data_IF_844060062805
#
_entry.id   IF_844060062805
#
_cell.length_a   1.000
_cell.length_b   1.000
_cell.length_c   1.000
_cell.angle_alpha   90.00
_cell.angle_beta   90.00
_cell.angle_gamma   90.00
#
_symmetry.space_group_name_H-M   'P 1'
#
loop_
_entity.id
_entity.type
_entity.pdbx_description
1 polymer ?
#
# COMPACT_ATOMS: atom_id res chain seq x y z
N UNK A 1 -2.31 5.79 18.39
CA UNK A 1 -2.18 4.93 17.35
C UNK A 1 -3.07 5.25 16.29
N UNK A 2 -2.29 5.68 15.28
CA UNK A 2 -2.80 6.66 13.99
C UNK A 2 -2.02 6.25 12.83
N UNK A 3 -3.61 6.16 12.30
CA UNK A 3 -2.89 5.90 10.34
C UNK A 3 -2.41 7.26 9.99
N UNK A 4 -1.47 7.39 9.55
CA UNK A 4 -1.17 9.12 8.83
C UNK A 4 -1.82 9.01 7.96
N UNK A 5 -1.30 8.32 6.43
CA UNK A 5 -1.76 8.54 5.32
C UNK A 5 -1.95 7.36 4.25
N UNK A 6 -2.58 6.81 3.45
CA UNK A 6 -2.59 5.93 2.84
C UNK A 6 -2.45 6.28 1.04
N UNK A 7 -1.04 5.45 0.81
CA UNK A 7 -1.01 5.83 -0.62
C UNK A 7 -1.47 4.88 -1.65
N UNK A 8 -2.04 4.61 -2.69
CA UNK A 8 -2.07 3.65 -3.81
C UNK A 8 -1.40 4.05 -5.25
N UNK A 9 -0.44 2.78 -4.95
CA UNK A 9 0.46 2.50 -6.22
C UNK A 9 0.04 1.49 -7.25
N UNK A 10 0.03 2.26 -8.54
CA UNK A 10 -0.45 1.60 -9.60
C UNK A 10 0.66 0.23 -9.87
N UNK A 11 0.72 -0.52 -11.34
CA UNK A 11 1.52 -1.55 -11.78
C UNK A 11 2.29 -1.11 -12.21
N UNK A 12 2.48 0.35 -12.70
CA UNK A 12 3.50 0.88 -13.42
C UNK A 12 4.01 1.44 -12.18
N UNK A 13 4.10 1.70 -11.24
CA UNK A 13 4.96 2.30 -10.13
C UNK A 13 4.66 3.89 -9.93
N UNK A 14 3.10 4.46 -11.34
CA UNK A 14 2.66 5.64 -10.74
C UNK A 14 1.78 5.64 -9.66
N UNK A 15 1.76 6.83 -9.08
CA UNK A 15 1.04 6.93 -7.85
C UNK A 15 -0.33 7.85 -8.25
N UNK A 16 -1.70 6.99 -8.07
CA UNK A 16 -2.91 6.70 -8.39
C UNK A 16 -3.67 7.19 -6.63
N UNK A 17 -3.43 7.37 -6.20
CA UNK A 17 -4.27 8.03 -4.85
C UNK A 17 -3.49 8.67 -3.76
N UNK A 18 -3.45 8.94 -3.01
CA UNK A 18 -3.26 9.86 -1.69
C UNK A 18 -4.37 10.09 -0.95
N UNK A 19 -4.10 10.13 0.04
CA UNK A 19 -5.21 10.25 1.53
C UNK A 19 -4.27 10.74 2.73
N UNK A 20 -4.50 11.69 3.54
CA UNK A 20 -3.87 11.90 5.04
C UNK A 20 -5.21 11.82 5.74
N UNK A 21 -5.02 10.90 6.88
CA UNK A 21 -6.11 11.19 7.77
C UNK A 21 -5.62 11.52 9.42
N UNK A 22 -4.30 11.66 9.21
CA UNK A 22 -4.19 12.40 10.36
C UNK A 22 -2.65 13.11 10.23
N UNK A 23 -2.91 14.25 10.93
CA UNK A 23 -1.41 15.30 11.06
C UNK A 23 -0.22 14.73 11.83
N UNK A 24 0.82 15.36 11.50
CA UNK A 24 2.03 14.87 12.64
C UNK A 24 3.26 14.03 11.43
N UNK A 25 2.84 13.83 10.53
CA UNK A 25 4.14 14.21 9.09
C UNK A 25 4.20 15.39 8.40
N UNK A 26 5.42 15.35 7.99
CA UNK A 26 5.57 16.30 7.22
C UNK A 26 4.80 16.32 5.72
N UNK A 27 4.15 17.60 5.32
CA UNK A 27 3.45 17.51 4.27
C UNK A 27 4.13 18.15 3.07
N UNK A 28 3.57 17.00 2.00
CA UNK A 28 4.69 16.46 0.73
C UNK A 28 3.93 17.06 -0.10
N UNK A 29 4.59 17.92 -1.34
CA UNK A 29 4.09 18.65 -2.22
C UNK A 29 3.23 17.14 -3.26
N UNK A 30 2.39 17.73 -4.15
CA UNK A 30 1.78 16.71 -5.13
C UNK A 30 2.91 15.82 -5.81
N UNK A 31 4.25 16.72 -6.60
CA UNK A 31 5.16 16.34 -7.04
C UNK A 31 6.22 14.96 -6.57
N UNK A 32 6.40 15.54 -5.07
CA UNK A 32 7.21 14.93 -4.05
C UNK A 32 6.26 13.24 -3.76
N UNK A 33 5.04 13.23 -3.82
CA UNK A 33 4.24 11.98 -3.74
C UNK A 33 4.66 11.17 -5.29
N UNK A 34 4.49 11.65 -5.67
CA UNK A 34 4.31 11.15 -7.30
C UNK A 34 6.37 10.76 -7.33
N UNK A 35 7.28 11.21 -6.95
CA UNK A 35 8.60 10.99 -6.13
C UNK A 35 8.48 9.79 -5.59
N UNK A 36 7.89 9.64 -4.55
CA UNK A 36 8.46 9.05 -3.49
C UNK A 36 7.70 7.63 -3.84
N UNK A 37 6.21 7.78 -4.76
CA UNK A 37 5.85 6.17 -4.94
C UNK A 37 6.55 5.37 -6.37
N UNK A 38 6.93 6.50 -7.05
CA UNK A 38 7.76 5.92 -8.36
C UNK A 38 9.21 5.16 -7.66
N UNK A 39 10.06 5.70 -6.56
CA UNK A 39 10.97 5.44 -5.96
C UNK A 39 10.84 4.30 -5.30
N UNK A 40 10.00 4.13 -4.16
CA UNK A 40 9.11 3.24 -3.44
C UNK A 40 9.54 2.06 -4.65
N UNK A 41 8.35 2.35 -5.96
CA UNK A 41 8.36 1.11 -6.61
C UNK A 41 9.63 0.53 -7.19
N UNK A 42 10.57 1.48 -7.63
CA UNK A 42 11.79 0.85 -7.53
C UNK A 42 12.70 0.02 -6.30
N UNK A 43 12.66 0.52 -5.30
CA UNK A 43 12.58 -0.18 -4.57
C UNK A 43 12.68 -1.63 -3.75
N UNK A 44 11.37 -1.10 -4.27
CA UNK A 44 10.10 -2.58 -3.86
C UNK A 44 10.94 -4.14 -4.97
N UNK A 45 11.25 -3.72 -6.13
CA UNK A 45 11.85 -4.37 -7.18
C UNK A 45 12.76 -4.42 -7.22
N UNK A 46 13.96 -3.97 -6.35
CA UNK A 46 15.52 -4.17 -6.14
C UNK A 46 15.13 -5.39 -5.02
N UNK A 47 14.44 -4.49 -3.99
CA UNK A 47 14.55 -6.02 -2.62
C UNK A 47 13.99 -7.24 -3.02
N UNK A 48 13.54 -7.21 -3.85
CA UNK A 48 12.48 -8.43 -4.31
C UNK A 48 14.15 -8.84 -5.58
N UNK A 49 14.74 -8.71 -6.03
CA UNK A 49 16.03 -9.11 -6.28
C UNK A 49 17.09 -9.46 -5.20
N UNK A 50 17.12 -8.53 -4.33
CA UNK A 50 18.33 -8.93 -3.02
C UNK A 50 17.37 -9.88 -1.92
N UNK A 51 16.75 -10.45 -2.19
CA UNK A 51 16.00 -11.73 -1.19
C UNK A 51 16.76 -12.80 -1.30
N UNK A 52 17.07 -13.16 -0.17
CA UNK A 52 17.69 -14.55 -0.58
C UNK A 52 16.77 -15.51 -0.91
N UNK A 53 17.53 -16.27 -1.77
CA UNK A 53 16.70 -17.84 -2.22
C UNK A 53 16.09 -17.95 -1.06
N UNK A 54 14.79 -18.58 -1.36
CA UNK A 54 13.83 -19.19 -0.32
C UNK A 54 14.53 -20.25 -0.20
N UNK A 55 14.74 -21.25 1.54
CA UNK A 55 14.75 -22.14 1.61
C UNK A 55 13.77 -23.03 1.91
N UNK A 56 13.86 -23.94 0.06
CA UNK A 56 12.32 -24.84 0.28
C UNK A 56 12.77 -25.92 1.44
N UNK A 57 11.85 -26.24 2.22
CA UNK A 57 11.36 -27.39 2.96
C UNK A 57 12.01 -28.79 2.23
N UNK A 58 12.58 -29.67 3.00
CA UNK A 58 13.13 -30.47 1.79
C UNK A 58 11.82 -31.81 1.23
N UNK A 59 10.48 -31.48 1.72
CA UNK A 59 8.98 -31.96 1.06
C UNK A 59 8.11 -30.79 0.62
N UNK A 60 8.48 -29.68 0.12
CA UNK A 60 7.38 -29.37 -1.22
C UNK A 60 7.89 -29.08 -2.14
N UNK A 61 6.48 -29.34 -3.10
CA UNK A 61 6.52 -30.15 -4.57
C UNK A 61 7.38 -28.81 -5.02
N UNK A 62 8.37 -28.82 -6.32
CA UNK A 62 8.69 -27.63 -6.36
C UNK A 62 7.91 -26.56 -7.87
N UNK A 63 6.55 -26.92 -7.57
CA UNK A 63 6.09 -26.44 -8.46
C UNK A 63 4.96 -25.02 -7.94
N UNK A 64 5.12 -24.85 -6.57
CA UNK A 64 4.95 -23.29 -6.29
C UNK A 64 6.21 -22.86 -5.60
N UNK A 65 7.14 -22.02 -6.61
CA UNK A 65 8.46 -21.09 -5.96
C UNK A 65 7.76 -20.21 -5.13
N UNK A 66 7.71 -19.97 -3.80
CA UNK A 66 7.94 -19.01 -3.39
C UNK A 66 8.55 -17.76 -3.33
N UNK A 67 7.78 -16.95 -4.29
CA UNK A 67 8.49 -16.01 -4.71
C UNK A 67 8.48 -14.79 -3.51
N UNK A 68 10.12 -14.18 -3.55
CA UNK A 68 9.93 -12.43 -2.69
C UNK A 68 8.92 -11.70 -3.32
N UNK A 69 8.35 -11.00 -2.49
CA UNK A 69 6.94 -10.12 -3.13
C UNK A 69 8.00 -9.05 -3.29
N UNK A 70 8.46 -8.26 -2.53
CA UNK A 70 9.60 -7.36 -2.59
C UNK A 70 9.85 -6.40 -1.00
N UNK A 71 9.50 -5.05 -1.25
CA UNK A 71 9.82 -4.40 0.42
C UNK A 71 8.28 -4.58 0.43
N UNK A 72 7.85 -4.87 2.06
CA UNK A 72 6.95 -5.24 2.61
C UNK A 72 6.97 -4.22 3.91
N UNK A 73 7.47 -3.91 4.67
CA UNK A 73 7.72 -2.73 5.71
C UNK A 73 8.82 -2.16 5.84
N UNK A 74 9.14 -0.83 6.03
CA UNK A 74 9.89 -0.05 6.27
C UNK A 74 9.64 1.11 7.55
N UNK A 75 10.52 0.47 8.85
CA UNK A 75 10.59 1.17 9.67
C UNK A 75 11.13 2.23 10.68
N UNK A 76 10.77 2.97 11.04
CA UNK A 76 11.68 4.54 11.27
C UNK A 76 11.09 4.89 13.21
N UNK A 77 11.89 5.73 13.37
CA UNK A 77 11.41 6.28 14.79
C UNK A 77 10.00 6.63 15.01
N UNK A 78 9.71 7.08 13.58
CA UNK A 78 8.49 8.18 13.65
C UNK A 78 7.41 7.84 13.08
N UNK A 79 7.54 6.61 11.55
CA UNK A 79 6.45 6.38 11.42
C UNK A 79 7.17 5.05 11.11
N UNK A 80 6.19 3.64 10.56
CA UNK A 80 5.97 2.54 9.79
C UNK A 80 5.17 2.68 8.30
N UNK A 81 6.15 2.32 7.52
CA UNK A 81 4.90 2.39 6.10
C UNK A 81 4.87 0.81 6.05
N UNK A 82 4.13 0.56 5.47
CA UNK A 82 3.68 -1.09 5.74
C UNK A 82 2.62 -1.12 3.89
N UNK A 83 3.60 -1.83 3.40
CA UNK A 83 3.50 -2.17 1.00
C UNK A 83 2.75 -3.45 1.33
N UNK A 84 1.26 -3.65 0.83
CA UNK A 84 1.10 -4.65 0.40
C UNK A 84 0.55 -4.88 -0.91
N UNK A 85 1.32 -5.93 -1.66
CA UNK A 85 1.16 -5.54 -2.90
C UNK A 85 -0.01 -7.06 -3.83
N UNK A 86 -0.91 -6.53 -4.41
CA UNK A 86 -1.87 -7.67 -4.60
C UNK A 86 -1.36 -8.22 -5.86
N UNK A 87 -2.35 -9.33 -6.13
CA UNK A 87 -1.51 -10.20 -7.52
C UNK A 87 -2.10 -9.96 -8.63
N UNK A 88 -2.18 -8.05 -8.73
CA UNK A 88 -2.70 -7.38 -10.09
C UNK A 88 -1.68 -6.74 -9.65
N UNK A 89 -0.43 -6.50 -8.99
CA UNK A 89 0.54 -5.70 -9.06
C UNK A 89 0.47 -3.85 -8.26
N UNK A 90 -0.88 -3.87 -8.17
CA UNK A 90 -1.52 -2.58 -7.09
C UNK A 90 -0.43 -2.53 -6.01
N UNK A 91 -0.16 -1.53 -5.34
CA UNK A 91 0.63 -1.29 -4.18
C UNK A 91 -0.67 -0.61 -3.03
N UNK A 92 -0.67 -0.82 -1.62
CA UNK A 92 -1.42 0.07 -1.00
C UNK A 92 -0.23 0.11 0.40
N UNK A 93 0.18 1.29 0.45
CA UNK A 93 1.26 1.72 1.08
C UNK A 93 0.43 2.38 2.13
N UNK A 94 0.41 1.88 3.12
CA UNK A 94 -0.40 2.63 4.62
C UNK A 94 1.11 2.97 5.70
N UNK A 95 1.37 4.39 5.88
CA UNK A 95 1.93 4.99 7.08
C UNK A 95 1.18 4.93 7.97
N UNK A 96 2.00 4.96 8.96
CA UNK A 96 1.23 4.51 10.38
C UNK A 96 2.19 5.36 11.08
N UNK A 97 1.76 5.33 12.84
CA UNK A 97 2.90 5.31 14.20
C UNK A 97 3.72 4.03 13.90
N UNK A 98 4.75 3.91 14.51
CA UNK A 98 5.52 2.57 14.62
C UNK A 98 4.50 1.30 15.67
N UNK A 99 4.18 1.56 16.69
CA UNK A 99 3.19 0.84 17.28
C UNK A 99 1.91 0.72 16.92
N UNK A 100 1.62 1.18 15.94
CA UNK A 100 0.23 0.42 15.12
C UNK A 100 -0.12 -0.84 15.34
N UNK A 101 -1.04 -1.41 15.91
CA UNK A 101 -1.61 -2.75 15.77
C UNK A 101 -2.14 -2.95 14.14
N UNK A 102 -2.28 -4.27 14.21
CA UNK A 102 -3.19 -5.01 13.66
C UNK A 102 -3.62 -4.51 12.05
N UNK A 103 -2.08 -3.62 11.79
CA UNK A 103 -2.31 -2.89 9.95
C UNK A 103 -2.08 -4.11 8.72
N UNK A 104 -2.19 -4.94 9.20
CA UNK A 104 -2.78 -6.49 8.09
C UNK A 104 -4.36 -6.09 7.81
N UNK A 105 -4.72 -6.00 8.59
CA UNK A 105 -6.38 -6.31 9.28
C UNK A 105 -6.79 -4.87 8.17
N UNK A 106 -5.98 -3.74 8.61
CA UNK A 106 -6.72 -2.41 7.88
C UNK A 106 -6.19 -2.30 6.37
N UNK A 107 -4.79 -2.75 5.95
CA UNK A 107 -4.74 -2.62 4.75
C UNK A 107 -5.76 -3.54 4.19
N UNK A 108 -5.74 -4.77 4.44
CA UNK A 108 -7.32 -5.54 3.79
C UNK A 108 -8.20 -5.19 3.49
N UNK A 109 -8.98 -4.78 4.47
CA UNK A 109 -10.00 -3.72 4.46
C UNK A 109 -10.22 -2.58 3.50
N UNK A 110 -9.20 -1.99 3.81
CA UNK A 110 -8.97 -0.82 2.52
C UNK A 110 -8.66 -1.07 0.83
N UNK A 111 -8.02 -2.14 0.92
CA UNK A 111 -8.41 -3.05 -0.42
C UNK A 111 -9.59 -3.46 -0.83
N UNK A 112 -10.48 -4.14 0.24
CA UNK A 112 -11.90 -4.69 0.21
C UNK A 112 -12.85 -3.28 -0.68
N UNK A 113 -12.65 -2.35 -0.03
CA UNK A 113 -13.15 -0.88 -0.30
C UNK A 113 -12.82 -0.47 -1.70
N UNK A 114 -11.42 -0.72 -1.64
CA UNK A 114 -10.93 -0.19 -3.39
C UNK A 114 -11.58 -1.25 -4.25
N UNK A 115 -11.45 -2.06 -4.59
CA UNK A 115 -12.27 -3.16 -5.49
C UNK A 115 -13.99 -2.75 -5.00
N UNK A 116 -14.35 -2.33 -4.11
CA UNK A 116 -16.07 -2.08 -4.15
C UNK A 116 -16.09 -0.99 -4.80
N UNK A 117 -15.95 0.24 -4.63
CA UNK A 117 -15.98 1.45 -4.91
C UNK A 117 -15.09 1.68 -6.26
N UNK A 118 -13.63 1.50 -6.35
CA UNK A 118 -13.16 1.82 -7.83
C UNK A 118 -13.73 0.72 -8.53
N UNK A 119 -12.52 -0.49 -8.60
CA UNK A 119 -12.89 -1.25 -9.28
C UNK A 119 -14.60 -1.90 -10.31
N UNK A 120 -15.60 -1.34 -8.91
CA UNK A 120 -16.78 -1.55 -9.92
C UNK A 120 -17.36 -0.38 -10.03
N UNK A 121 -16.78 0.67 -10.43
CA UNK A 121 -17.34 2.09 -10.61
C UNK A 121 -17.04 1.99 -12.46
N UNK A 122 -17.80 2.09 -13.35
CA UNK A 122 -17.93 1.85 -15.11
C UNK A 122 -16.91 3.47 -15.27
N UNK A 123 -16.95 4.41 -14.30
CA UNK A 123 -16.58 5.35 -15.29
C UNK A 123 -15.20 5.36 -14.48
N UNK A 124 -14.16 4.53 -13.92
CA UNK A 124 -12.91 4.43 -13.91
C UNK A 124 -12.01 3.96 -15.16
N UNK A 125 -10.91 4.55 -15.27
CA UNK A 125 -10.17 3.71 -15.62
C UNK A 125 -9.30 3.55 -15.00
N UNK A 126 -8.78 2.35 -15.22
CA UNK A 126 -7.84 1.61 -14.37
C UNK A 126 -6.35 2.45 -14.24
N UNK A 127 -5.26 1.92 -13.59
CA UNK A 127 -4.31 2.83 -13.81
C UNK A 127 -4.27 4.56 -13.94
N UNK A 128 -5.27 5.11 -13.89
CA UNK A 128 -5.08 6.15 -13.59
C UNK A 128 -5.70 7.15 -12.33
N UNK A 129 -5.52 8.44 -12.14
CA UNK A 129 -5.71 8.68 -10.49
C UNK A 129 -7.84 8.43 -9.88
N UNK A 130 -7.46 8.17 -8.81
CA UNK A 130 -8.72 7.29 -8.46
C UNK A 130 -9.29 8.40 -7.82
N UNK A 131 -10.81 9.46 -8.49
CA UNK A 131 -11.25 10.38 -8.37
C UNK A 131 -12.72 9.72 -7.55
N UNK A 132 -13.18 8.95 -6.99
CA UNK A 132 -13.92 8.87 -6.23
C UNK A 132 -14.32 8.96 -5.03
N UNK A 133 -15.41 9.80 -4.70
CA UNK A 133 -16.28 10.22 -3.21
C UNK A 133 -16.11 9.38 -2.64
N UNK A 134 -17.10 8.69 -3.03
CA UNK A 134 -17.59 7.58 -2.16
C UNK A 134 -16.35 6.67 -1.13
N UNK A 135 -15.52 5.96 -2.87
CA UNK A 135 -14.36 5.60 -1.53
C UNK A 135 -13.47 6.65 -0.57
N UNK A 136 -13.51 7.85 -0.84
CA UNK A 136 -13.01 8.69 0.20
C UNK A 136 -13.86 8.91 1.41
N UNK A 137 -14.89 8.84 1.26
CA UNK A 137 -15.82 8.58 2.18
C UNK A 137 -15.54 7.57 3.44
N UNK A 138 -15.81 6.67 2.60
CA UNK A 138 -16.12 5.32 3.64
C UNK A 138 -14.91 5.24 3.77
N UNK A 139 -13.23 4.81 3.60
CA UNK A 139 -11.83 5.55 4.14
C UNK A 139 -12.17 6.33 5.12
N UNK A 140 -12.40 7.91 5.28
CA UNK A 140 -12.37 8.16 6.27
C UNK A 140 -13.55 7.80 7.30
N UNK A 141 -14.42 7.43 7.26
CA UNK A 141 -15.62 6.52 7.93
C UNK A 141 -14.57 5.47 8.68
N UNK A 142 -14.35 4.38 7.74
CA UNK A 142 -13.36 3.41 8.60
C UNK A 142 -12.25 3.68 9.41
N UNK A 143 -11.51 4.54 8.58
CA UNK A 143 -10.09 4.70 10.11
C UNK A 143 -10.17 5.72 10.79
N UNK A 144 -11.14 6.53 10.69
CA UNK A 144 -11.39 7.61 11.63
C UNK A 144 -12.40 7.32 12.76
N UNK A 145 -13.33 6.48 12.49
CA UNK A 145 -14.03 5.82 13.77
C UNK A 145 -12.84 4.86 14.54
N UNK A 146 -11.86 4.52 14.34
CA UNK A 146 -10.92 3.78 15.36
C UNK A 146 -9.60 4.55 16.11
N UNK A 147 -9.95 4.40 17.48
CA UNK A 147 -9.23 4.88 18.28
C UNK A 147 -7.61 4.65 18.37
#
# INVERSE_FOLDING_TARGET
MVVFSLLVVNKAGGLVFNREFHTGLATLSSNDLLILAGTFHGVHAITRQLAPAPVQPPNTPQNFPVRASGLEVLESSHFRLNCFQTITGTKFLLITEPAQPNVEIIIRRVYELYADFVMKNPFYTVEMPIRCQKFDAALDHFIKSRP
#
